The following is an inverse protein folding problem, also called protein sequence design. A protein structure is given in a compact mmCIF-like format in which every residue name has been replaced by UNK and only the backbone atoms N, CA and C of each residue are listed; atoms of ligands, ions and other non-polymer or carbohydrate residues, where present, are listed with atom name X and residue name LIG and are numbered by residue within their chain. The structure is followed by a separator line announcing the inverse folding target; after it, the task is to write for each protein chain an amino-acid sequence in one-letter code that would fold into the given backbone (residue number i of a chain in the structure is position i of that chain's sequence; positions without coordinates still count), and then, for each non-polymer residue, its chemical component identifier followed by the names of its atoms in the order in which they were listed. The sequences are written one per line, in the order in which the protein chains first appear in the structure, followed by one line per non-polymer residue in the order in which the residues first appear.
data_IF_731141098437
#
_entry.id   IF_731141098437
#
_cell.length_a   1.000
_cell.length_b   1.000
_cell.length_c   1.000
_cell.angle_alpha   90.00
_cell.angle_beta   90.00
_cell.angle_gamma   90.00
#
_symmetry.space_group_name_H-M   'P 1'
#
loop_
_entity.id
_entity.type
_entity.pdbx_description
1 polymer ?
#
# COMPACT_ATOMS: atom_id res chain seq x y z
N UNK A 1 25.05 -19.15 10.39
CA UNK A 1 23.66 -18.50 10.01
C UNK A 1 22.58 -18.72 9.59
N UNK A 2 21.94 -19.82 9.22
CA UNK A 2 21.23 -20.18 8.06
C UNK A 2 19.99 -20.67 8.21
N UNK A 3 19.57 -21.07 9.86
CA UNK A 3 18.04 -21.32 10.42
C UNK A 3 17.42 -20.73 10.91
N UNK A 4 18.05 -19.34 11.50
CA UNK A 4 16.88 -18.76 12.48
C UNK A 4 16.40 -17.40 11.54
N UNK A 5 17.58 -17.25 10.65
CA UNK A 5 17.22 -16.06 9.81
C UNK A 5 16.16 -16.60 8.54
N UNK A 6 16.56 -17.89 7.93
CA UNK A 6 15.10 -18.45 7.51
C UNK A 6 14.07 -18.58 7.65
N UNK A 7 13.85 -18.83 9.06
CA UNK A 7 12.64 -18.85 9.22
C UNK A 7 11.84 -18.02 9.57
N UNK A 8 12.52 -16.24 10.11
CA UNK A 8 11.83 -15.48 10.51
C UNK A 8 11.50 -15.25 8.85
N UNK A 9 11.85 -15.22 7.93
CA UNK A 9 11.79 -14.56 6.68
C UNK A 9 10.59 -15.43 6.28
N UNK A 10 10.28 -16.49 5.97
CA UNK A 10 9.56 -17.47 6.02
C UNK A 10 8.05 -17.35 7.24
N UNK A 11 8.10 -16.94 8.39
CA UNK A 11 7.29 -16.29 9.08
C UNK A 11 6.27 -14.89 8.75
N UNK A 12 7.38 -13.89 8.37
CA UNK A 12 6.97 -12.60 7.41
C UNK A 12 5.97 -12.88 5.94
N UNK A 13 6.39 -14.09 5.32
CA UNK A 13 5.72 -14.76 4.04
C UNK A 13 3.96 -14.73 4.76
N UNK A 14 3.88 -14.81 5.70
CA UNK A 14 2.28 -15.36 6.26
C UNK A 14 2.33 -14.92 7.22
N UNK A 15 2.51 -13.64 7.81
CA UNK A 15 2.42 -13.08 9.09
C UNK A 15 2.23 -14.12 10.38
N UNK A 16 3.00 -14.61 10.25
CA UNK A 16 2.59 -15.26 11.39
C UNK A 16 3.47 -14.98 13.11
N UNK A 17 3.12 -14.36 13.74
CA UNK A 17 2.83 -13.81 15.01
C UNK A 17 4.06 -14.38 15.90
N UNK A 18 3.49 -15.00 15.98
CA UNK A 18 3.98 -16.26 17.22
C UNK A 18 5.46 -16.87 16.69
N UNK A 19 5.27 -17.30 15.56
CA UNK A 19 6.85 -17.57 14.94
C UNK A 19 7.74 -16.56 15.03
N UNK A 20 7.39 -15.20 14.30
CA UNK A 20 8.24 -13.98 14.47
C UNK A 20 8.54 -13.75 16.17
N UNK A 21 7.79 -13.91 17.59
CA UNK A 21 7.89 -13.88 18.28
C UNK A 21 8.82 -14.92 19.31
N UNK A 22 8.61 -16.02 18.65
CA UNK A 22 9.54 -17.06 19.18
C UNK A 22 11.38 -16.79 18.85
N UNK A 23 11.33 -16.90 17.49
CA UNK A 23 12.70 -16.06 16.87
C UNK A 23 13.20 -14.78 17.80
N UNK A 24 12.54 -13.86 17.88
CA UNK A 24 12.54 -12.84 18.85
C UNK A 24 13.07 -13.26 20.36
N UNK A 25 12.50 -13.99 20.89
CA UNK A 25 12.63 -14.53 21.91
C UNK A 25 13.68 -15.30 22.44
N UNK A 26 14.35 -16.00 21.66
CA UNK A 26 15.39 -16.89 21.32
C UNK A 26 16.86 -15.75 21.02
N UNK A 27 16.91 -14.76 21.10
CA UNK A 27 17.39 -13.36 21.22
C UNK A 27 17.86 -12.97 19.62
N UNK A 28 17.02 -13.57 18.78
CA UNK A 28 17.49 -12.65 17.47
C UNK A 28 16.96 -11.09 17.29
N UNK A 29 18.77 -10.35 16.97
CA UNK A 29 18.16 -8.80 17.11
C UNK A 29 17.52 -7.93 16.10
N UNK A 30 16.03 -7.57 16.47
CA UNK A 30 15.54 -7.07 15.18
C UNK A 30 16.14 -5.79 14.55
N UNK A 31 16.92 -5.07 15.09
CA UNK A 31 17.48 -4.02 14.74
C UNK A 31 19.02 -4.70 13.60
N UNK A 32 18.61 -5.54 13.59
CA UNK A 32 20.02 -6.45 12.44
C UNK A 32 19.50 -6.25 10.99
N UNK A 33 20.48 -6.75 9.94
CA UNK A 33 19.93 -6.81 8.37
C UNK A 33 20.39 -8.54 8.62
N UNK A 34 19.71 -8.83 7.43
CA UNK A 34 19.72 -9.70 6.84
C UNK A 34 19.95 -9.75 5.31
N UNK A 35 21.37 -10.31 4.61
CA UNK A 35 21.77 -9.75 3.57
C UNK A 35 22.14 -8.66 3.07
N UNK A 36 22.10 -7.53 3.90
CA UNK A 36 22.25 -6.38 3.07
C UNK A 36 20.90 -5.36 3.54
N UNK A 37 19.74 -6.01 3.72
CA UNK A 37 18.41 -5.13 4.31
C UNK A 37 17.91 -5.62 5.85
N UNK A 38 17.51 -4.25 6.29
CA UNK A 38 17.48 -4.12 7.53
C UNK A 38 16.25 -5.31 8.03
N UNK A 39 15.90 -6.02 9.31
CA UNK A 39 14.87 -6.90 9.26
C UNK A 39 13.42 -6.52 9.47
N UNK A 40 13.44 -5.12 9.78
CA UNK A 40 11.90 -4.55 9.33
C UNK A 40 12.05 -3.83 7.97
N UNK A 41 12.56 -3.90 7.21
CA UNK A 41 12.54 -4.04 6.01
C UNK A 41 11.87 -4.62 4.84
N UNK A 42 12.31 -5.52 5.87
CA UNK A 42 11.85 -7.45 5.22
C UNK A 42 10.84 -7.30 5.21
N UNK A 43 9.91 -7.36 6.29
CA UNK A 43 8.55 -7.42 6.59
C UNK A 43 7.78 -6.25 5.80
N UNK A 44 7.95 -4.88 5.93
CA UNK A 44 7.42 -4.06 5.01
C UNK A 44 7.40 -4.33 3.80
N UNK A 45 8.10 -4.54 2.87
CA UNK A 45 8.58 -4.68 1.78
C UNK A 45 7.72 -5.98 1.01
N UNK A 46 7.37 -6.81 1.57
CA UNK A 46 6.44 -8.18 1.24
C UNK A 46 5.29 -7.84 0.40
N UNK A 47 5.05 -8.91 -0.45
CA UNK A 47 3.89 -8.87 -1.12
C UNK A 47 2.85 -9.04 -0.37
N UNK A 48 2.98 -9.93 0.74
CA UNK A 48 1.57 -10.26 1.62
C UNK A 48 1.61 -9.36 2.43
N UNK A 49 0.18 -8.58 2.54
CA UNK A 49 -0.34 -7.87 3.46
C UNK A 49 -1.65 -8.67 3.87
N UNK A 50 -1.98 -8.95 5.38
CA UNK A 50 -3.10 -9.01 6.10
C UNK A 50 -3.53 -8.48 7.69
N UNK A 51 -4.37 -8.65 7.68
CA UNK A 51 -4.94 -7.77 9.28
C UNK A 51 -3.83 -8.11 10.31
N UNK A 52 -2.94 -8.64 10.02
CA UNK A 52 -1.56 -9.08 11.29
C UNK A 52 -0.64 -8.24 10.65
N UNK A 53 -0.47 -7.73 9.93
CA UNK A 53 0.26 -6.56 9.39
C UNK A 53 1.15 -6.07 10.47
N UNK A 54 -0.01 -4.76 11.45
CA UNK A 54 0.61 -4.28 12.42
C UNK A 54 1.16 -4.97 14.11
N UNK A 55 0.57 -5.90 13.53
CA UNK A 55 0.65 -6.74 14.98
C UNK A 55 2.54 -7.29 14.51
N UNK A 56 3.16 -8.14 13.76
CA UNK A 56 4.24 -8.03 13.57
C UNK A 56 5.43 -7.00 13.48
N UNK A 57 4.68 -5.92 12.93
CA UNK A 57 5.62 -4.49 12.76
C UNK A 57 5.76 -3.86 14.23
N UNK A 58 4.95 -3.96 15.10
CA UNK A 58 4.29 -3.56 16.55
C UNK A 58 5.65 -4.59 17.05
N UNK A 59 5.75 -5.55 16.85
CA UNK A 59 6.68 -6.40 17.42
C UNK A 59 8.06 -6.43 17.18
N UNK A 60 8.40 -6.18 15.98
CA UNK A 60 9.64 -5.47 15.59
C UNK A 60 10.17 -4.42 16.31
N UNK A 61 9.73 -3.34 16.14
CA UNK A 61 9.52 -2.19 16.58
C UNK A 61 9.89 -2.35 18.64
N UNK A 62 9.13 -2.88 18.76
CA UNK A 62 9.25 -3.36 20.65
C UNK A 62 10.25 -3.94 21.00
N UNK A 63 11.03 -4.71 20.03
CA UNK A 63 12.16 -5.58 19.76
C UNK A 63 13.51 -4.20 19.30
N UNK A 64 13.23 -3.12 19.40
CA UNK A 64 14.01 -2.30 18.73
C UNK A 64 14.61 -1.86 17.76
N UNK A 65 14.17 -2.87 16.20
CA UNK A 65 13.86 -2.70 15.02
C UNK A 65 13.44 -0.75 14.98
N UNK A 66 14.38 -0.06 13.78
CA UNK A 66 13.73 1.20 13.67
C UNK A 66 13.15 0.99 12.24
N UNK A 67 12.55 2.06 11.99
CA UNK A 67 12.33 2.14 10.32
C UNK A 67 13.25 3.47 10.08
N UNK A 68 13.27 2.99 8.48
CA UNK A 68 14.51 4.08 7.44
C UNK A 68 13.32 5.66 8.19
N UNK A 69 12.40 5.79 7.63
CA UNK A 69 11.59 7.18 7.91
C UNK A 69 10.63 6.45 9.42
N UNK A 70 10.53 7.08 10.62
CA UNK A 70 9.95 6.90 11.66
C UNK A 70 8.83 7.83 11.42
N UNK A 71 8.42 8.79 10.44
CA UNK A 71 7.44 8.71 10.35
C UNK A 71 6.16 8.02 9.39
N UNK A 72 6.70 6.92 9.60
CA UNK A 72 5.45 6.08 8.82
C UNK A 72 5.34 5.08 10.03
N UNK A 73 5.76 4.91 11.11
CA UNK A 73 5.29 4.62 12.24
C UNK A 73 3.73 4.42 12.89
N UNK A 74 3.23 5.28 12.74
CA UNK A 74 1.77 5.35 13.01
C UNK A 74 0.82 4.42 11.81
N UNK A 75 0.93 5.34 10.64
CA UNK A 75 0.66 4.26 9.26
C UNK A 75 0.98 3.61 9.44
N UNK A 76 1.78 2.69 9.48
CA UNK A 76 2.22 1.41 9.03
C UNK A 76 1.61 0.54 10.41
N UNK A 77 1.69 0.97 11.27
CA UNK A 77 0.85 0.28 12.66
C UNK A 77 -0.64 0.53 12.22
N UNK A 78 -1.45 1.07 11.22
CA UNK A 78 -2.68 1.66 11.05
C UNK A 78 -2.89 2.52 13.01
N UNK A 79 -2.31 3.50 13.50
CA UNK A 79 -2.48 3.96 14.78
C UNK A 79 -2.80 5.42 14.41
N UNK A 80 -4.19 5.79 14.08
CA UNK A 80 -4.94 7.07 14.28
C UNK A 80 -4.75 8.05 14.93
N UNK A 81 -4.38 7.70 16.82
CA UNK A 81 -4.51 8.36 17.76
C UNK A 81 -2.97 8.78 17.59
N UNK A 82 -2.01 7.82 17.10
CA UNK A 82 -0.67 8.82 17.60
C UNK A 82 -0.12 9.12 16.18
N UNK A 83 -1.08 8.99 14.98
CA UNK A 83 -0.76 9.81 13.91
C UNK A 83 -1.33 11.48 13.91
N UNK A 84 -2.48 11.15 14.86
CA UNK A 84 -3.48 12.48 15.16
C UNK A 84 -2.33 13.17 15.94
N UNK A 85 -1.85 12.47 16.89
CA UNK A 85 -0.72 13.18 18.43
C UNK A 85 0.40 13.74 17.30
N UNK A 86 1.20 12.98 16.37
CA UNK A 86 2.32 13.77 15.44
C UNK A 86 1.76 14.68 14.55
N UNK A 87 0.59 14.82 14.31
CA UNK A 87 0.18 15.57 13.21
C UNK A 87 0.13 17.31 14.00
N UNK A 88 -0.72 17.01 15.40
CA UNK A 88 -0.72 17.79 16.39
C UNK A 88 0.39 18.68 16.37
N UNK A 89 1.14 18.08 16.48
CA UNK A 89 2.90 18.66 17.33
C UNK A 89 3.67 19.03 15.70
N UNK A 90 3.35 18.72 14.76
CA UNK A 90 4.07 18.67 13.35
C UNK A 90 3.01 18.89 12.40
N UNK A 91 2.26 19.88 11.71
CA UNK A 91 1.19 19.90 11.24
C UNK A 91 2.36 20.06 9.79
N UNK A 92 3.50 20.13 9.85
CA UNK A 92 4.18 19.97 8.21
C UNK A 92 3.82 18.35 7.71
N UNK A 93 3.83 17.18 8.68
CA UNK A 93 3.29 15.83 8.49
C UNK A 93 2.62 15.49 7.67
N UNK A 94 1.74 16.35 7.39
CA UNK A 94 0.51 16.02 6.31
C UNK A 94 1.21 15.97 5.01
N UNK A 95 2.42 16.71 4.83
CA UNK A 95 2.85 17.15 3.59
C UNK A 95 3.93 16.40 3.63
N UNK A 96 4.20 15.52 4.13
CA UNK A 96 5.74 14.60 4.47
C UNK A 96 5.83 13.81 3.27
N UNK A 97 6.98 14.07 2.78
CA UNK A 97 7.44 13.02 1.52
C UNK A 97 8.67 11.96 1.82
N UNK A 98 8.22 10.41 2.06
CA UNK A 98 8.79 9.44 2.09
C UNK A 98 8.94 8.47 0.57
N UNK A 99 10.24 7.88 0.72
CA UNK A 99 10.41 6.50 0.18
C UNK A 99 10.47 5.36 0.48
N UNK A 100 9.85 4.49 -0.06
CA UNK A 100 9.56 3.10 0.34
C UNK A 100 9.43 2.49 -0.47
N UNK A 101 10.40 1.38 -0.55
CA UNK A 101 10.09 0.25 -1.70
C UNK A 101 8.85 -0.55 -1.80
N UNK A 102 8.32 -0.51 -2.50
CA UNK A 102 7.36 -0.98 -2.79
C UNK A 102 6.95 -2.42 -3.21
N UNK A 103 6.32 -3.90 -3.53
CA UNK A 103 6.13 -4.30 -4.49
C UNK A 103 5.60 -4.18 -5.60
N UNK A 104 4.25 -3.18 -5.30
CA UNK A 104 3.57 -2.90 -6.49
C UNK A 104 4.07 -1.63 -7.00
N UNK A 105 2.91 -0.61 -6.66
CA UNK A 105 3.13 0.49 -7.11
C UNK A 105 4.07 1.24 -6.06
N UNK A 106 5.31 1.91 -7.14
CA UNK A 106 6.20 2.98 -6.32
C UNK A 106 6.19 3.83 -5.14
N UNK A 107 6.45 3.90 -4.09
CA UNK A 107 6.40 4.90 -3.10
C UNK A 107 7.11 6.33 -3.32
N UNK A 108 8.08 6.29 -4.36
CA UNK A 108 8.71 7.72 -4.10
C UNK A 108 8.24 8.73 -3.93
N UNK A 109 8.73 9.95 -3.72
CA UNK A 109 7.59 10.74 -3.14
C UNK A 109 6.56 10.55 -2.37
N UNK A 110 6.02 9.93 -2.11
CA UNK A 110 5.04 9.56 -1.62
C UNK A 110 4.58 10.05 -0.33
N UNK A 111 3.24 10.43 -0.42
CA UNK A 111 2.56 11.34 1.49
C UNK A 111 2.47 10.14 2.53
N UNK A 112 2.23 10.38 3.56
CA UNK A 112 1.32 9.86 4.53
C UNK A 112 0.12 9.29 3.75
N UNK A 113 -0.47 9.44 3.05
CA UNK A 113 -1.73 9.06 2.74
C UNK A 113 -1.65 8.05 1.38
N UNK A 114 -0.77 7.84 0.54
CA UNK A 114 -0.13 7.19 0.18
C UNK A 114 0.00 5.50 0.60
N UNK A 115 1.03 5.53 1.36
CA UNK A 115 0.98 4.73 2.15
C UNK A 115 0.25 4.08 3.31
N UNK A 116 -0.94 4.85 3.70
CA UNK A 116 -2.08 4.17 4.22
C UNK A 116 -2.89 3.69 3.19
N UNK A 117 -3.07 4.14 2.25
CA UNK A 117 -3.85 3.71 0.80
C UNK A 117 -3.34 2.13 0.25
N UNK A 118 -2.48 2.27 0.21
CA UNK A 118 -1.28 0.64 -0.17
C UNK A 118 -1.41 -0.17 0.93
N UNK A 119 -1.52 -0.12 2.00
CA UNK A 119 -1.95 -0.69 3.31
C UNK A 119 -3.18 -1.20 3.03
N UNK A 120 -4.40 -0.02 3.12
CA UNK A 120 -5.44 -0.71 3.51
C UNK A 120 -5.88 0.25 4.72
N UNK A 121 -4.93 1.05 5.14
CA UNK A 121 -5.15 1.55 6.70
C UNK A 121 -6.21 2.42 6.86
N UNK A 122 -7.49 2.17 6.84
CA UNK A 122 -8.71 2.82 6.58
C UNK A 122 -8.65 4.32 7.88
N UNK A 123 -8.42 3.36 9.16
CA UNK A 123 -8.51 4.14 10.02
C UNK A 123 -7.39 5.26 9.98
N UNK A 124 -6.57 5.63 9.80
CA UNK A 124 -4.87 6.27 9.46
C UNK A 124 -5.73 7.33 8.54
N UNK A 125 -6.08 6.65 7.18
CA UNK A 125 -6.63 7.44 5.97
C UNK A 125 -8.25 8.25 5.99
N UNK A 126 -8.63 8.00 6.77
CA UNK A 126 -9.41 9.06 7.51
C UNK A 126 -9.15 9.76 8.49
N UNK A 127 -8.06 9.78 8.99
CA UNK A 127 -7.36 10.77 9.83
C UNK A 127 -7.05 11.52 9.47
N UNK A 128 -6.09 10.91 8.42
CA UNK A 128 -4.98 11.90 7.47
C UNK A 128 -5.67 13.14 6.68
N UNK A 129 -7.11 12.43 6.00
CA UNK A 129 -8.11 12.97 5.23
C UNK A 129 -8.43 14.73 5.99
N UNK A 130 -9.25 13.99 7.51
CA UNK A 130 -10.12 15.08 8.51
C UNK A 130 -8.74 16.27 9.29
N UNK A 131 -7.50 15.38 8.72
CA UNK A 131 -6.46 16.36 9.18
C UNK A 131 -6.09 17.73 8.36
N UNK A 132 -7.14 17.55 6.67
CA UNK A 132 -6.67 17.69 5.34
C UNK A 132 -5.22 17.88 4.62
N UNK A 133 -5.28 16.15 4.84
CA UNK A 133 -4.14 15.95 3.53
C UNK A 133 -5.05 15.69 2.34
N UNK A 134 -4.16 16.78 1.59
CA UNK A 134 -4.41 16.85 0.19
C UNK A 134 -4.98 15.01 -0.87
N UNK A 135 -5.85 14.78 -1.13
CA UNK A 135 -6.45 13.26 -1.60
C UNK A 135 -5.74 13.22 -2.45
N UNK A 136 -5.40 14.33 -3.72
CA UNK A 136 -4.81 14.50 -5.08
C UNK A 136 -3.48 14.18 -5.32
N UNK A 137 -2.52 14.89 -3.72
CA UNK A 137 -0.97 14.90 -4.06
C UNK A 137 -0.69 14.08 -4.73
N UNK A 138 0.53 14.40 -5.72
CA UNK A 138 1.43 13.68 -6.69
C UNK A 138 2.23 13.08 -5.97
N UNK A 139 2.84 11.72 -6.01
CA UNK A 139 3.92 11.07 -5.54
C UNK A 139 5.34 12.11 -6.43
N UNK A 140 6.12 11.38 -6.43
CA UNK A 140 7.55 11.86 -7.42
C UNK A 140 7.30 10.87 -9.04
N UNK A 141 8.05 11.88 -9.98
CA UNK A 141 8.43 10.93 -11.75
C UNK A 141 9.23 10.69 -11.44
N UNK A 142 10.05 9.49 -12.19
CA UNK A 142 11.00 8.91 -12.60
C UNK A 142 11.71 9.46 -13.34
N UNK A 143 13.19 9.10 -13.65
CA UNK A 143 14.08 9.86 -14.87
C UNK A 143 13.25 9.63 -16.40
N UNK A 144 12.23 8.80 -16.13
CA UNK A 144 11.51 8.71 -17.67
C UNK A 144 10.05 9.49 -17.84
N UNK A 145 9.96 10.15 -16.74
CA UNK A 145 8.61 10.98 -16.47
C UNK A 145 7.19 9.76 -16.03
N UNK A 146 7.67 8.68 -15.83
CA UNK A 146 6.79 7.25 -15.03
C UNK A 146 6.58 8.00 -13.81
N UNK A 147 5.18 7.24 -13.59
CA UNK A 147 4.40 7.47 -11.91
C UNK A 147 4.06 8.46 -11.64
N UNK A 148 4.51 9.13 -10.82
CA UNK A 148 3.58 10.77 -10.34
C UNK A 148 1.81 10.41 -10.04
N UNK A 149 2.27 9.16 -9.41
CA UNK A 149 0.39 9.05 -9.15
C UNK A 149 0.13 9.38 -8.11
N UNK A 150 -1.51 9.31 -7.66
CA UNK A 150 -1.97 9.84 -6.42
C UNK A 150 -2.18 8.77 -5.30
N UNK A 151 -2.87 9.27 -4.09
CA UNK A 151 -2.89 8.23 -3.21
C UNK A 151 -3.74 7.10 -3.92
N UNK A 152 -5.29 7.60 -4.79
CA UNK A 152 -5.99 6.45 -5.36
C UNK A 152 -5.74 5.44 -6.55
N UNK A 153 -4.52 5.76 -6.69
CA UNK A 153 -3.83 4.63 -7.65
C UNK A 153 -3.45 3.29 -6.86
N UNK A 154 -2.91 3.57 -5.53
CA UNK A 154 -2.81 2.67 -4.60
C UNK A 154 -4.02 1.88 -3.91
N UNK A 155 -5.17 2.43 -3.78
CA UNK A 155 -6.22 1.99 -3.66
C UNK A 155 -7.20 0.68 -4.14
N UNK A 156 -6.96 1.61 -5.63
CA UNK A 156 -8.13 0.51 -6.67
C UNK A 156 -7.42 -0.82 -7.21
N UNK A 157 -5.76 -1.01 -6.55
CA UNK A 157 -5.84 -2.64 -7.35
C UNK A 157 -5.05 -3.25 -5.60
N UNK A 158 -5.45 -3.49 -4.95
CA UNK A 158 -4.97 -3.85 -3.89
C UNK A 158 -5.13 -5.35 -3.30
N UNK A 159 -4.33 -6.14 -2.74
CA UNK A 159 -4.29 -7.39 -2.87
C UNK A 159 -5.51 -8.38 -1.97
N UNK A 160 -6.36 -8.94 -2.37
CA UNK A 160 -7.57 -9.57 -1.84
C UNK A 160 -8.86 -8.22 -1.71
N UNK A 161 -9.07 -7.18 -2.31
CA UNK A 161 -9.76 -6.09 -2.30
C UNK A 161 -9.49 -5.34 -1.41
N UNK A 162 -8.50 -5.02 -0.56
CA UNK A 162 -8.21 -4.71 1.12
C UNK A 162 -8.49 -3.72 1.21
N UNK A 163 -7.81 -2.45 0.07
CA UNK A 163 -7.89 -1.70 0.33
C UNK A 163 -9.14 -0.35 -0.13
N UNK A 164 -10.85 -1.53 -0.23
CA UNK A 164 -11.58 -0.74 -0.91
C UNK A 164 -12.45 0.30 -0.03
N UNK A 165 -12.12 -0.07 1.52
CA UNK A 165 -12.43 1.09 2.21
C UNK A 165 -11.71 2.50 2.19
N UNK A 166 -10.03 2.53 1.80
CA UNK A 166 -9.62 3.40 1.61
C UNK A 166 -9.99 4.42 0.40
N UNK A 167 -10.02 3.47 -0.82
CA UNK A 167 -10.69 3.78 -1.75
C UNK A 167 -12.41 4.82 -1.40
N UNK A 168 -12.70 4.39 -1.34
CA UNK A 168 -14.26 5.20 -0.64
C UNK A 168 -14.04 6.32 0.18
N UNK A 169 -13.20 6.26 0.76
CA UNK A 169 -12.63 7.36 1.75
C UNK A 169 -12.14 8.44 1.08
N UNK A 170 -11.30 8.14 0.02
CA UNK A 170 -10.43 9.30 -0.90
C UNK A 170 -11.68 9.42 -1.79
N UNK A 171 -12.32 8.77 -2.23
CA UNK A 171 -13.17 9.54 -3.51
C UNK A 171 -14.53 10.35 -2.53
N UNK A 172 -14.94 10.27 -1.18
CA UNK A 172 -15.38 11.16 -0.58
C UNK A 172 -14.87 12.41 -0.24
N UNK A 173 -13.52 12.20 -0.33
CA UNK A 173 -12.52 13.17 0.28
C UNK A 173 -12.60 14.18 -1.31
N UNK A 174 -12.68 13.75 -2.30
CA UNK A 174 -12.57 14.44 -3.50
C UNK A 174 -11.25 13.63 -4.29
N UNK A 175 -10.86 12.57 -4.33
CA UNK A 175 -9.78 12.01 -5.09
C UNK A 175 -10.46 12.11 -6.42
N UNK A 176 -9.35 12.64 -7.61
CA UNK A 176 -10.19 12.57 -8.67
C UNK A 176 -9.81 10.61 -9.52
N UNK A 177 -11.12 10.36 -9.63
CA UNK A 177 -10.75 9.01 -10.87
C UNK A 177 -9.86 8.97 -12.56
N UNK A 178 -9.51 10.11 -12.30
CA UNK A 178 -9.37 10.99 -13.93
C UNK A 178 -8.14 11.49 -14.22
N UNK A 179 -7.11 11.53 -13.01
CA UNK A 179 -5.98 11.66 -12.94
C UNK A 179 -4.82 11.08 -13.84
N UNK A 180 -4.52 11.55 -15.13
CA UNK A 180 -3.61 11.16 -15.69
C UNK A 180 -2.21 11.11 -15.46
N UNK A 181 -1.54 9.89 -15.41
CA UNK A 181 -0.06 9.67 -15.39
C UNK A 181 0.43 9.29 -16.64
N UNK A 182 1.54 9.53 -17.27
CA UNK A 182 2.27 9.02 -19.21
C UNK A 182 2.52 7.24 -18.57
N UNK A 183 2.94 6.83 -17.25
CA UNK A 183 2.34 5.65 -17.06
C UNK A 183 3.10 4.99 -15.66
N UNK A 184 2.47 3.84 -14.97
CA UNK A 184 3.15 3.32 -13.68
C UNK A 184 3.96 2.14 -14.15
N UNK A 185 5.06 2.18 -13.23
CA UNK A 185 5.96 0.46 -13.39
C UNK A 185 5.20 -0.01 -11.95
N UNK A 186 4.97 -1.60 -12.20
CA UNK A 186 4.37 -2.20 -11.44
C UNK A 186 5.26 -3.23 -11.11
N UNK A 187 6.26 -3.53 -10.17
CA UNK A 187 6.91 -4.46 -9.57
C UNK A 187 8.47 -4.03 -9.85
N UNK A 188 8.52 -2.46 -9.42
CA UNK A 188 9.65 -1.84 -9.91
C UNK A 188 10.63 -2.71 -9.35
N UNK A 189 11.88 -3.44 -10.13
CA UNK A 189 13.07 -3.97 -9.87
C UNK A 189 12.87 -5.40 -9.90
N UNK A 190 11.56 -6.14 -10.06
CA UNK A 190 11.75 -7.45 -9.94
C UNK A 190 11.35 -8.45 -11.47
N UNK A 191 11.57 -9.68 -11.71
CA UNK A 191 11.46 -10.12 -12.69
C UNK A 191 10.26 -10.12 -13.49
N UNK A 192 9.18 -9.87 -13.09
CA UNK A 192 7.84 -9.51 -13.44
C UNK A 192 7.65 -7.86 -13.48
N UNK A 193 8.73 -6.96 -13.51
CA UNK A 193 8.15 -5.58 -13.65
C UNK A 193 7.10 -5.20 -14.93
N UNK A 194 6.56 -4.46 -14.76
CA UNK A 194 5.04 -4.28 -15.82
C UNK A 194 5.04 -2.46 -16.10
N UNK A 195 5.49 -2.14 -17.02
CA UNK A 195 5.36 -0.81 -17.79
C UNK A 195 3.51 -0.54 -17.74
N UNK A 196 2.89 0.13 -17.40
CA UNK A 196 1.21 0.63 -18.09
C UNK A 196 1.56 1.87 -18.80
N UNK A 197 1.26 1.96 -19.68
CA UNK A 197 1.45 3.68 -20.47
C UNK A 197 0.16 4.40 -20.33
N UNK A 198 0.11 5.39 -20.16
CA UNK A 198 -1.50 6.29 -20.03
C UNK A 198 -2.56 5.73 -19.33
N UNK A 199 -2.30 6.01 -17.69
CA UNK A 199 -2.62 5.43 -16.99
C UNK A 199 -3.62 5.91 -15.87
N UNK A 200 -4.80 6.44 -15.74
CA UNK A 200 -5.90 6.60 -14.72
C UNK A 200 -6.11 5.99 -13.76
N UNK A 201 -6.65 6.39 -12.44
CA UNK A 201 -7.34 5.27 -11.49
C UNK A 201 -8.09 4.35 -11.84
N UNK A 202 -8.95 4.80 -13.04
CA UNK A 202 -10.17 3.90 -13.28
C UNK A 202 -8.96 2.90 -14.35
N UNK A 203 -8.58 3.72 -15.25
CA UNK A 203 -7.88 2.22 -16.00
C UNK A 203 -7.43 1.22 -15.36
N UNK A 204 -6.25 2.09 -14.19
CA UNK A 204 -5.21 0.85 -13.27
C UNK A 204 -6.57 -0.29 -12.55
N UNK A 205 -7.82 0.16 -12.18
CA UNK A 205 -8.54 -0.81 -11.70
C UNK A 205 -8.69 -1.98 -12.71
N UNK A 206 -8.90 -1.59 -14.15
CA UNK A 206 -9.09 -2.28 -15.12
C UNK A 206 -8.19 -2.97 -15.47
N UNK A 207 -7.15 -3.11 -15.03
CA UNK A 207 -5.42 -3.67 -15.41
C UNK A 207 -5.63 -4.67 -14.16
N UNK A 208 -6.45 -4.74 -13.22
CA UNK A 208 -6.71 -5.67 -12.01
C UNK A 208 -6.92 -6.77 -12.68
N UNK A 209 -7.85 -7.48 -14.00
CA UNK A 209 -7.93 -8.54 -15.00
C UNK A 209 -6.84 -8.80 -15.33
N UNK A 210 -5.89 -8.49 -15.13
CA UNK A 210 -4.34 -9.33 -15.91
C UNK A 210 -4.22 -9.99 -14.76
N UNK A 211 -3.54 -11.28 -15.43
CA UNK A 211 -3.14 -12.32 -14.23
C UNK A 211 -2.12 -12.32 -13.48
N UNK A 212 -1.43 -10.79 -13.53
CA UNK A 212 -0.29 -10.57 -12.26
C UNK A 212 -0.62 -9.81 -11.49
N UNK A 213 -1.63 -9.20 -11.84
CA UNK A 213 -2.48 -8.17 -10.85
C UNK A 213 -3.17 -9.43 -9.17
N UNK A 214 -3.22 -10.34 -9.56
CA UNK A 214 -4.09 -11.24 -8.61
C UNK A 214 -5.24 -10.83 -8.14
N UNK A 215 -5.96 -10.60 -8.70
CA UNK A 215 -7.69 -9.93 -8.28
C UNK A 215 -8.83 -10.35 -8.50
N UNK A 216 -9.80 -11.09 -8.19
CA UNK A 216 -10.91 -11.57 -8.93
C UNK A 216 -11.89 -10.43 -10.04
N UNK A 217 -12.46 -11.01 -10.81
CA UNK A 217 -13.39 -10.19 -11.70
C UNK A 217 -14.45 -9.26 -11.01
N UNK A 218 -14.75 -10.07 -10.25
CA UNK A 218 -16.14 -9.07 -9.05
C UNK A 218 -15.76 -7.96 -8.47
N UNK A 219 -14.47 -8.51 -7.56
CA UNK A 219 -13.59 -7.18 -6.94
C UNK A 219 -13.26 -5.74 -7.99
N UNK A 220 -12.75 -6.36 -9.24
CA UNK A 220 -12.18 -5.35 -9.48
C UNK A 220 -13.10 -4.73 -10.80
N UNK A 221 -14.78 -5.11 -11.12
CA UNK A 221 -15.59 -4.50 -11.49
C UNK A 221 -16.58 -3.54 -10.29
N UNK A 222 -16.67 -3.96 -9.27
CA UNK A 222 -17.28 -2.98 -8.31
C UNK A 222 -16.03 -2.05 -7.94
N UNK A 223 -15.18 -2.20 -7.75
CA UNK A 223 -13.82 -0.81 -8.05
C UNK A 223 -14.16 0.13 -9.39
N UNK A 224 -14.06 -0.39 -10.26
CA UNK A 224 -14.73 0.16 -11.39
C UNK A 224 -16.41 0.83 -11.11
N UNK A 225 -16.81 0.24 -11.14
CA UNK A 225 -18.25 1.07 -11.11
C UNK A 225 -18.38 1.89 -9.97
N UNK A 226 -17.48 1.92 -8.34
CA UNK A 226 -17.32 3.21 -7.45
C UNK A 226 -16.66 4.26 -8.52
N UNK A 227 -15.77 4.18 -9.02
CA UNK A 227 -14.68 5.14 -9.60
C UNK A 227 -15.60 5.69 -11.07
N UNK A 228 -16.34 4.96 -11.54
CA UNK A 228 -17.08 5.45 -12.21
C UNK A 228 -18.40 6.67 -11.97
N UNK A 229 -19.00 6.03 -11.47
CA UNK A 229 -19.82 7.10 -10.03
C UNK A 229 -19.31 8.37 -9.69
N UNK A 230 -17.97 7.92 -9.22
CA UNK A 230 -17.41 9.20 -9.06
C UNK A 230 -17.22 10.19 -9.32
N UNK A 231 -16.96 9.80 -10.98
CA UNK A 231 -17.14 10.78 -11.97
C UNK A 231 -18.10 11.00 -12.54
N UNK A 232 -19.54 10.63 -12.22
CA UNK A 232 -20.48 10.83 -12.89
C UNK A 232 -20.89 9.95 -13.97
N UNK A 233 -20.50 8.90 -13.94
CA UNK A 233 -20.39 8.55 -15.55
C UNK A 233 -20.81 7.13 -14.93
N UNK A 234 -22.09 6.52 -14.65
CA UNK A 234 -23.07 5.35 -13.92
C UNK A 234 -22.34 4.43 -14.71
N UNK A 235 -22.05 2.91 -14.07
CA UNK A 235 -22.02 2.00 -15.16
C UNK A 235 -23.29 1.29 -15.14
N UNK A 236 -23.75 0.39 -16.05
CA UNK A 236 -24.89 -0.39 -16.55
C UNK A 236 -24.99 -1.42 -15.54
N UNK A 237 -25.84 -1.92 -14.98
CA UNK A 237 -25.74 -3.46 -14.36
C UNK A 237 -25.03 -4.51 -15.38
N UNK A 238 -24.15 -5.34 -15.22
CA UNK A 238 -23.58 -6.11 -16.54
C UNK A 238 -24.48 -7.42 -15.92
N UNK A 239 -24.91 -8.51 -17.19
CA UNK A 239 -25.75 -9.48 -17.21
C UNK A 239 -24.63 -10.57 -16.76
N UNK A 240 -23.08 -10.10 -16.71
CA UNK A 240 -21.98 -11.65 -16.88
C UNK A 240 -20.78 -10.91 -15.91
N UNK A 241 -20.27 -11.31 -15.22
CA UNK A 241 -18.42 -10.93 -14.73
C UNK A 241 -17.86 -11.23 -15.83
N UNK A 242 -16.82 -10.50 -16.54
CA UNK A 242 -16.02 -10.68 -17.35
C UNK A 242 -15.03 -11.42 -17.45
N UNK A 243 -14.24 -12.61 -18.47
CA UNK A 243 -13.94 -13.32 -18.53
C UNK A 243 -13.76 -14.54 -16.95
N UNK A 244 -15.34 -14.80 -16.70
CA UNK A 244 -15.82 -15.56 -15.85
C UNK A 244 -15.95 -17.06 -16.77
N UNK A 245 -15.89 -17.21 -17.92
CA UNK A 245 -15.66 -17.71 -19.07
C UNK A 245 -14.52 -18.70 -19.14
N UNK A 246 -13.60 -18.49 -18.88
CA UNK A 246 -12.23 -18.59 -18.41
C UNK A 246 -11.64 -19.56 -17.57
N UNK A 247 -12.61 -19.63 -16.49
CA UNK A 247 -12.32 -20.17 -15.27
C UNK A 247 -13.04 -21.71 -15.57
#
# INVERSE_FOLDING_TARGET
MTGISERLLTAFETHDVEDIRAVLDAGFDASSSIGGKTVVNHLIEMYFRSDRFATCLRLLLERGAVLDDPHLTPVLLNDADALATAAATNPALLRHRTQMPCTFTPLDGATLLHVAAEYGHAAVAERLLALGADPNAAADVDADGLNGQTPLFHAVNSNANRSAPVMRLLLTAGARADVRVRGITWGRGFDWETVCYDVTPLSYAQLGLLPQMQRTEADTYANIVELLAALGRPAPRLGNLPNRYLR
#
